data_IF_558773037578
#
_entry.id   IF_558773037578
#
_cell.length_a   1.000
_cell.length_b   1.000
_cell.length_c   1.000
_cell.angle_alpha   90.00
_cell.angle_beta   90.00
_cell.angle_gamma   90.00
#
_symmetry.space_group_name_H-M   'P 1'
#
loop_
_entity.id
_entity.type
_entity.pdbx_description
1 polymer ?
#
# COMPACT_ATOMS: atom_id res chain seq x y z
N UNK A 1 -23.13 2.07 -14.88
CA UNK A 1 -22.59 1.28 -14.48
C UNK A 1 -21.34 1.38 -13.92
N UNK A 2 -21.57 1.34 -12.10
CA UNK A 2 -20.33 1.54 -11.90
C UNK A 2 -19.63 -0.14 -11.70
N UNK A 3 -18.87 0.28 -12.28
CA UNK A 3 -17.76 -1.38 -12.05
C UNK A 3 -17.14 -1.28 -10.88
N UNK A 4 -17.50 -2.00 -9.93
CA UNK A 4 -16.30 -2.11 -8.97
C UNK A 4 -15.15 -2.50 -9.25
N UNK A 5 -14.39 -1.69 -9.56
CA UNK A 5 -13.19 -1.96 -9.26
C UNK A 5 -12.43 -3.16 -8.08
N UNK A 6 -13.01 -3.77 -8.54
CA UNK A 6 -11.61 -4.90 -7.27
C UNK A 6 -10.19 -4.78 -7.17
N UNK A 7 -9.39 -4.63 -6.89
CA UNK A 7 -7.88 -4.19 -6.75
C UNK A 7 -7.65 -5.82 -6.82
N UNK A 8 -6.40 -5.71 -7.59
CA UNK A 8 -6.23 -7.26 -8.01
C UNK A 8 -4.85 -7.20 -7.31
N UNK A 9 -4.62 -8.46 -6.51
CA UNK A 9 -2.81 -8.48 -6.30
C UNK A 9 -1.57 -7.05 -6.86
N UNK A 10 -1.74 -7.16 -7.97
CA UNK A 10 -0.14 -6.06 -8.11
C UNK A 10 -0.95 -4.50 -7.65
N UNK A 11 -2.19 -4.16 -7.19
CA UNK A 11 -2.58 -3.20 -6.99
C UNK A 11 -2.02 -2.78 -5.42
N UNK A 12 -1.33 -3.65 -4.83
CA UNK A 12 -0.81 -4.11 -3.74
C UNK A 12 0.88 -4.35 -3.51
N UNK A 13 1.53 -4.08 -4.71
CA UNK A 13 2.74 -4.63 -4.34
C UNK A 13 3.88 -3.76 -3.49
N UNK A 14 3.58 -2.73 -3.16
CA UNK A 14 4.07 -1.95 -2.34
C UNK A 14 4.18 -2.85 -0.50
N UNK A 15 2.82 -2.92 -0.48
CA UNK A 15 2.26 -3.61 0.63
C UNK A 15 2.52 -4.85 0.93
N UNK A 16 2.58 -5.46 -0.14
CA UNK A 16 3.09 -7.17 0.36
C UNK A 16 4.48 -7.07 0.04
N UNK A 17 5.31 -6.01 0.13
CA UNK A 17 6.76 -6.47 -0.31
C UNK A 17 6.95 -6.77 1.53
N UNK A 18 7.98 -8.22 1.65
CA UNK A 18 8.49 -8.80 2.85
C UNK A 18 8.83 -7.56 4.00
N UNK A 19 9.31 -6.80 3.57
CA UNK A 19 9.74 -5.36 4.37
C UNK A 19 8.38 -4.33 4.99
N UNK A 20 7.72 -4.25 4.30
CA UNK A 20 6.70 -3.77 4.47
C UNK A 20 5.19 -4.66 4.98
N UNK A 21 5.47 -6.08 5.48
CA UNK A 21 4.29 -7.00 5.60
C UNK A 21 3.71 -6.37 7.09
N UNK A 22 5.24 -6.16 7.67
CA UNK A 22 5.01 -5.92 9.14
C UNK A 22 4.30 -4.44 9.73
N UNK A 23 4.22 -3.41 8.92
CA UNK A 23 4.23 -2.19 8.95
C UNK A 23 2.37 -2.49 8.72
N UNK A 24 1.86 -3.57 7.97
CA UNK A 24 0.33 -3.86 8.11
C UNK A 24 -0.30 -3.99 9.06
N UNK A 25 -1.75 -3.53 10.10
CA UNK A 25 -2.03 -3.97 11.32
C UNK A 25 -2.68 -5.38 11.09
N UNK A 26 -3.75 -5.91 9.43
CA UNK A 26 -4.23 -6.82 9.10
C UNK A 26 -3.83 -6.47 7.44
N UNK A 27 -3.91 -7.89 7.22
CA UNK A 27 -3.56 -8.54 5.84
C UNK A 27 -5.04 -7.93 4.58
N UNK A 28 -6.05 -7.40 5.28
CA UNK A 28 -7.08 -7.33 4.51
C UNK A 28 -7.11 -5.92 4.57
N UNK A 29 -6.76 -5.14 4.90
CA UNK A 29 -6.85 -3.63 4.81
C UNK A 29 -5.24 -3.18 4.24
N UNK A 30 -5.21 -2.94 3.49
CA UNK A 30 -3.71 -2.54 2.77
C UNK A 30 -3.82 -1.76 1.76
N UNK A 31 -3.05 -0.40 1.55
CA UNK A 31 -2.48 0.72 0.90
C UNK A 31 -2.54 0.11 -0.20
N UNK A 32 -3.24 0.87 -1.61
CA UNK A 32 -2.91 0.39 -2.92
C UNK A 32 -2.17 1.40 -3.16
N UNK A 33 -0.99 0.91 -4.05
CA UNK A 33 -0.13 1.58 -4.27
C UNK A 33 -0.50 2.53 -5.44
N UNK A 34 -1.48 3.16 -6.29
CA UNK A 34 -2.29 4.47 -6.67
C UNK A 34 -2.45 5.37 -6.11
N UNK A 35 -2.91 5.03 -4.73
CA UNK A 35 -3.33 6.18 -3.85
C UNK A 35 -2.30 6.13 -2.28
N UNK A 36 -1.41 5.44 -2.28
CA UNK A 36 -1.06 5.33 -0.72
C UNK A 36 0.08 6.70 -0.08
N UNK A 37 0.01 7.09 0.70
CA UNK A 37 0.80 8.12 0.79
C UNK A 37 2.23 7.35 1.01
N UNK A 38 3.54 8.54 0.32
CA UNK A 38 4.54 8.19 0.01
C UNK A 38 5.48 8.87 1.56
N UNK A 39 6.30 8.42 2.30
CA UNK A 39 6.80 9.13 3.42
C UNK A 39 8.29 9.81 2.44
N UNK A 40 9.20 10.50 3.07
CA UNK A 40 10.61 10.23 2.35
C UNK A 40 11.52 9.59 2.78
N UNK A 41 11.86 8.62 1.54
CA UNK A 41 12.61 7.60 1.87
C UNK A 41 14.02 7.68 2.14
N UNK A 42 14.27 7.04 2.64
CA UNK A 42 15.87 6.78 3.07
C UNK A 42 16.69 5.58 2.32
N UNK A 43 17.84 5.21 2.42
CA UNK A 43 18.56 3.80 2.00
C UNK A 43 17.70 2.83 2.49
N UNK A 44 17.05 2.46 3.18
CA UNK A 44 15.99 1.53 3.80
C UNK A 44 15.02 0.79 2.52
N UNK A 45 15.17 0.00 2.52
CA UNK A 45 13.63 -0.64 1.74
C UNK A 45 12.85 -0.61 2.25
N UNK A 46 11.52 0.41 1.82
CA UNK A 46 10.24 0.34 2.37
C UNK A 46 10.22 0.86 3.40
N UNK A 47 11.12 2.29 3.23
CA UNK A 47 11.48 3.02 3.99
C UNK A 47 10.42 4.56 3.49
N UNK A 48 10.05 4.27 2.65
CA UNK A 48 8.83 5.30 2.39
C UNK A 48 7.43 4.76 2.01
N UNK A 49 7.19 3.35 2.66
CA UNK A 49 5.72 2.88 3.35
C UNK A 49 5.39 3.03 4.72
N UNK A 50 4.42 4.01 4.83
CA UNK A 50 3.45 3.66 5.26
C UNK A 50 2.04 3.24 5.00
N UNK A 51 1.13 2.18 5.80
CA UNK A 51 -0.34 1.95 5.63
C UNK A 51 -1.36 3.23 5.41
N UNK A 52 -1.77 3.80 4.62
CA UNK A 52 -2.53 4.76 4.59
C UNK A 52 -2.95 5.25 3.23
N UNK A 53 -3.63 5.60 2.80
CA UNK A 53 -4.30 6.17 1.33
C UNK A 53 -5.06 7.51 1.20
N UNK A 54 -4.95 8.48 0.35
CA UNK A 54 -5.38 9.67 -0.04
C UNK A 54 -7.12 9.05 -0.21
N UNK A 55 -8.52 9.96 0.87
CA UNK A 55 -9.20 9.87 0.45
C UNK A 55 -9.67 11.19 -0.84
N UNK A 56 -10.36 10.39 -2.44
CA UNK A 56 -10.84 11.89 -2.42
C UNK A 56 -11.97 12.98 -1.79
#
# INVERSE_FOLDING_TARGET
>A
LVSAHHPGKNDYTSALKICNQSKNRSSEFLASDSHRVYLNSTEIDGSDYINASWIP
#
